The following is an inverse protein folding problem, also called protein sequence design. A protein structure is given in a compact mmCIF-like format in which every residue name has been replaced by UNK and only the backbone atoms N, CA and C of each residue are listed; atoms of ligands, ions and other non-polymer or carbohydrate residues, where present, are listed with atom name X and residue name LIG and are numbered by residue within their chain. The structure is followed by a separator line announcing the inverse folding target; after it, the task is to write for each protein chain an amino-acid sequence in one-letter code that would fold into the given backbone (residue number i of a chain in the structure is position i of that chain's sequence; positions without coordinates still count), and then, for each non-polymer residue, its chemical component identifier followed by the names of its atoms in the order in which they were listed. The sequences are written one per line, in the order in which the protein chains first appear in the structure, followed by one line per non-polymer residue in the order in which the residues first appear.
data_IF_115244973354
#
_entry.id   IF_115244973354
#
_cell.length_a   1.000
_cell.length_b   1.000
_cell.length_c   1.000
_cell.angle_alpha   90.00
_cell.angle_beta   90.00
_cell.angle_gamma   90.00
#
_symmetry.space_group_name_H-M   'P 1'
#
loop_
_entity.id
_entity.type
_entity.pdbx_description
1 polymer ?
#
# COMPACT_ATOMS: atom_id res chain seq x y z
N UNK A 1 17.88 25.99 -6.44
CA UNK A 1 18.37 24.80 -7.16
C UNK A 1 17.54 23.68 -5.79
N UNK A 2 16.96 23.07 -6.44
CA UNK A 2 16.35 21.72 -5.42
C UNK A 2 17.49 21.18 -5.33
N UNK A 3 17.85 20.76 -4.06
CA UNK A 3 19.24 19.85 -3.68
C UNK A 3 18.88 18.80 -4.14
N UNK A 4 19.08 17.49 -4.96
CA UNK A 4 18.75 16.23 -4.88
C UNK A 4 19.01 15.56 -3.24
N UNK A 5 18.33 15.38 -2.45
CA UNK A 5 18.54 14.55 -1.30
C UNK A 5 17.21 13.22 -1.15
N UNK A 6 17.55 12.41 -0.15
CA UNK A 6 17.11 11.30 -0.21
C UNK A 6 15.45 11.38 0.49
N UNK A 7 14.55 10.97 0.19
CA UNK A 7 12.98 10.82 0.60
C UNK A 7 13.64 10.04 2.14
N UNK A 8 13.56 10.99 3.19
CA UNK A 8 13.73 9.86 4.53
C UNK A 8 12.21 9.00 5.04
N UNK A 9 11.44 9.04 4.13
CA UNK A 9 10.53 8.45 4.23
C UNK A 9 10.38 7.21 3.54
N UNK A 10 10.79 7.24 2.16
CA UNK A 10 11.04 6.01 1.24
C UNK A 10 12.48 5.04 1.32
N UNK A 11 12.91 5.99 2.21
CA UNK A 11 14.67 5.34 1.95
C UNK A 11 14.79 3.77 3.38
N UNK A 12 13.64 4.30 4.24
CA UNK A 12 13.88 2.82 4.71
C UNK A 12 12.98 1.57 4.04
N UNK A 13 14.17 0.29 3.91
CA UNK A 13 13.97 -1.07 3.19
C UNK A 13 12.57 -1.56 3.41
N UNK A 14 12.00 -1.46 4.25
CA UNK A 14 10.67 -1.84 3.89
C UNK A 14 9.65 -1.13 3.43
N UNK A 15 9.69 -0.09 3.35
CA UNK A 15 8.86 0.48 2.49
C UNK A 15 9.38 0.89 0.78
N UNK A 16 10.29 1.27 1.03
CA UNK A 16 11.36 0.52 -0.94
C UNK A 16 10.95 -0.63 -1.20
N UNK A 17 10.81 -1.21 -0.88
CA UNK A 17 10.28 -2.75 -0.97
C UNK A 17 8.88 -2.72 -1.52
N UNK A 18 7.63 -2.28 -0.35
CA UNK A 18 6.56 -2.01 -1.09
C UNK A 18 6.42 -1.05 -2.39
N UNK A 19 7.09 -0.24 -2.30
CA UNK A 19 7.20 0.37 -3.63
C UNK A 19 7.18 0.18 -5.17
N UNK A 20 8.46 -0.39 -4.39
CA UNK A 20 9.59 -1.18 -5.59
C UNK A 20 8.24 -1.88 -6.40
N UNK A 21 7.41 -3.29 -5.33
CA UNK A 21 6.90 -4.26 -5.97
C UNK A 21 5.63 -3.68 -6.66
N UNK A 22 5.03 -2.76 -6.30
CA UNK A 22 3.84 -1.55 -6.39
C UNK A 22 4.54 -0.95 -7.97
N UNK A 23 6.09 -0.30 -8.01
CA UNK A 23 5.55 -0.12 -9.42
C UNK A 23 6.36 -1.07 -10.49
N UNK A 24 6.05 -2.38 -10.40
CA UNK A 24 6.35 -3.59 -11.22
C UNK A 24 5.21 -3.94 -11.74
N UNK A 25 3.67 -3.59 -11.03
CA UNK A 25 2.60 -3.80 -10.90
C UNK A 25 1.66 -3.05 -11.18
N UNK A 26 0.12 -2.90 -11.89
CA UNK A 26 -0.25 -1.58 -11.60
C UNK A 26 -1.15 -1.32 -10.79
N UNK A 27 -1.94 -2.65 -9.86
CA UNK A 27 -2.18 -3.04 -8.63
C UNK A 27 -1.53 -3.92 -7.59
N UNK A 28 -1.69 -4.52 -6.42
CA UNK A 28 -1.61 -5.66 -6.03
C UNK A 28 -2.74 -5.89 -4.60
N UNK A 29 -2.64 -7.17 -4.27
CA UNK A 29 -3.55 -7.44 -3.23
C UNK A 29 -2.70 -7.28 -1.84
N UNK A 30 -3.55 -6.86 -1.05
CA UNK A 30 -2.83 -6.70 0.71
C UNK A 30 -2.14 -8.20 0.83
N UNK A 31 -2.93 -9.32 0.73
CA UNK A 31 -2.46 -10.82 1.37
C UNK A 31 -1.06 -10.72 0.21
N UNK A 32 -0.73 -10.74 -1.20
CA UNK A 32 0.06 -10.54 -2.13
C UNK A 32 1.36 -9.48 -1.86
N UNK A 33 1.37 -8.85 -1.03
CA UNK A 33 2.18 -7.81 -0.50
C UNK A 33 2.83 -8.40 0.63
N UNK A 34 1.83 -8.65 2.34
CA UNK A 34 2.13 -9.78 3.17
C UNK A 34 3.13 -10.75 3.15
N UNK A 35 3.08 -11.45 2.01
CA UNK A 35 3.14 -12.55 2.13
C UNK A 35 4.81 -12.44 1.30
N UNK A 36 4.97 -11.87 -0.02
CA UNK A 36 5.85 -11.48 -0.54
C UNK A 36 6.92 -11.09 0.29
N UNK A 37 6.77 -10.37 1.13
CA UNK A 37 7.67 -9.52 1.96
C UNK A 37 7.35 -9.82 3.17
N UNK A 38 7.02 -11.19 3.92
CA UNK A 38 7.12 -11.53 4.86
C UNK A 38 6.55 -11.12 6.40
N UNK A 39 5.44 -9.83 5.88
CA UNK A 39 5.38 -8.72 6.86
C UNK A 39 3.94 -9.43 7.44
N UNK A 40 3.62 -9.39 8.77
CA UNK A 40 2.57 -9.36 9.58
C UNK A 40 1.27 -8.34 9.30
N UNK A 41 0.24 -8.77 8.75
CA UNK A 41 -0.99 -7.97 8.84
C UNK A 41 -0.74 -6.27 9.34
N UNK A 42 -0.27 -6.23 10.84
CA UNK A 42 -0.41 -4.98 11.64
C UNK A 42 1.06 -4.21 11.14
N UNK A 43 2.17 -5.31 10.66
CA UNK A 43 3.55 -4.22 9.99
C UNK A 43 3.11 -3.92 9.09
N UNK A 44 2.39 -4.64 7.54
CA UNK A 44 2.04 -4.24 6.49
C UNK A 44 1.48 -2.42 6.63
N UNK A 45 0.43 -3.54 7.37
CA UNK A 45 -1.20 -1.76 7.60
C UNK A 45 -0.28 -0.69 7.68
N UNK A 46 0.52 -0.64 8.65
CA UNK A 46 1.11 0.50 9.49
C UNK A 46 2.00 1.41 8.15
N UNK A 47 3.19 0.17 7.34
CA UNK A 47 3.70 0.80 6.20
C UNK A 47 2.95 1.71 5.16
N UNK A 48 1.95 0.59 4.69
CA UNK A 48 1.10 1.26 3.64
C UNK A 48 0.11 2.93 3.84
N UNK A 49 -0.70 2.54 5.60
CA UNK A 49 -0.60 3.82 6.27
C UNK A 49 0.07 5.25 5.78
N UNK A 50 1.32 4.87 6.44
CA UNK A 50 2.64 5.81 6.22
C UNK A 50 2.95 6.07 4.72
N UNK A 51 2.56 5.34 3.88
CA UNK A 51 2.55 5.38 1.99
C UNK A 51 1.86 5.93 2.06
N UNK A 52 0.45 6.14 1.99
CA UNK A 52 -0.84 6.23 1.53
C UNK A 52 -0.54 7.85 1.77
N UNK A 53 -0.49 8.39 3.26
CA UNK A 53 -0.65 9.79 3.93
C UNK A 53 0.36 10.45 3.41
N UNK A 54 1.45 9.67 2.93
CA UNK A 54 2.90 10.73 1.82
C UNK A 54 2.43 10.33 0.10
N UNK A 55 1.12 10.16 0.04
CA UNK A 55 1.06 10.06 -1.20
C UNK A 55 2.00 9.17 -2.24
N UNK A 56 2.54 8.41 -1.60
CA UNK A 56 3.40 7.24 -2.69
C UNK A 56 2.61 5.95 -2.84
N UNK A 57 1.67 5.40 -2.11
CA UNK A 57 0.36 4.98 -3.25
C UNK A 57 -0.77 4.81 -2.40
N UNK A 58 -2.09 4.30 -3.05
CA UNK A 58 -3.50 4.43 -2.93
C UNK A 58 -3.88 3.67 -2.74
N UNK A 59 -4.72 3.18 -1.51
CA UNK A 59 -5.19 1.93 -1.51
C UNK A 59 -6.55 1.97 -1.63
N UNK A 60 -7.17 1.28 -2.38
CA UNK A 60 -8.62 0.87 -2.98
C UNK A 60 -9.47 0.24 -2.52
N UNK A 61 -10.57 0.60 -1.63
CA UNK A 61 -11.14 0.02 -0.21
C UNK A 61 -12.78 -0.31 -1.50
N UNK A 62 -12.89 -1.62 -1.84
CA UNK A 62 -14.01 -2.00 -2.42
C UNK A 62 -15.16 -1.44 -1.89
N UNK A 63 -16.16 -0.62 -2.31
CA UNK A 63 -17.12 -0.64 -1.15
C UNK A 63 -18.06 -1.46 -0.94
N UNK A 64 -18.15 -2.50 0.13
CA UNK A 64 -19.07 -3.46 0.70
C UNK A 64 -20.34 -3.50 -0.20
N UNK A 65 -20.41 -4.22 -0.63
CA UNK A 65 -21.91 -4.46 -1.64
C UNK A 65 -22.95 -4.56 -0.55
N UNK A 66 -23.70 -3.68 -0.60
CA UNK A 66 -24.93 -3.70 0.21
C UNK A 66 -26.10 -3.51 -0.62
N UNK A 67 -26.18 -5.58 -1.40
CA UNK A 67 -27.02 -5.69 -1.96
C UNK A 67 -28.38 -6.09 -1.14
N UNK A 68 -28.99 -5.42 -0.89
CA UNK A 68 -30.52 -5.61 0.24
C UNK A 68 -30.96 -6.07 -0.92
N UNK A 69 -31.24 -7.34 -1.19
CA UNK A 69 -32.27 -8.12 -2.36
C UNK A 69 -33.63 -7.70 -1.27
N UNK A 70 -34.49 -6.89 -2.07
CA UNK A 70 -35.72 -6.83 -2.25
C UNK A 70 -36.42 -7.42 -3.10
N UNK A 71 -37.54 -8.30 -2.89
CA UNK A 71 -38.65 -9.12 -3.71
C UNK A 71 -39.47 -8.61 -3.63
N UNK A 72 -40.79 -8.19 -4.26
CA UNK A 72 -42.08 -7.52 -4.39
C UNK A 72 -42.52 -9.28 -4.45
#
# INVERSE_FOLDING_TARGET
MTEAHFDELIHPSTRLAIVALLAAADWADFAFLRDRLGLSDSALSKQLSTLEDAGYVRIDRPLRDHRRHVRA
#
